data_IF_543880329226
#
_entry.id   IF_543880329226
#
_cell.length_a   1.000
_cell.length_b   1.000
_cell.length_c   1.000
_cell.angle_alpha   90.00
_cell.angle_beta   90.00
_cell.angle_gamma   90.00
#
_symmetry.space_group_name_H-M   'P 1'
#
loop_
_entity.id
_entity.type
_entity.pdbx_description
1 polymer ?
#
# COMPACT_ATOMS: atom_id res chain seq x y z
N UNK A 1 -1.35 19.72 -13.16
CA UNK A 1 -1.05 18.15 -13.25
C UNK A 1 -0.81 17.90 -15.08
N UNK A 2 0.11 17.56 -15.47
CA UNK A 2 0.25 16.73 -16.98
C UNK A 2 -0.63 15.60 -16.66
N UNK A 3 -0.72 14.57 -18.05
CA UNK A 3 -1.40 13.42 -18.02
C UNK A 3 -0.84 12.32 -17.72
N UNK A 4 0.76 12.64 -17.90
CA UNK A 4 2.00 11.31 -17.83
C UNK A 4 1.72 11.79 -16.01
N UNK A 5 1.79 12.23 -14.91
CA UNK A 5 1.59 12.60 -13.85
C UNK A 5 0.69 12.04 -13.09
N UNK A 6 -0.75 11.94 -13.77
CA UNK A 6 -2.28 11.53 -13.54
C UNK A 6 -2.05 9.74 -13.63
N UNK A 7 -1.10 9.45 -15.00
CA UNK A 7 -1.01 8.21 -14.93
C UNK A 7 0.00 7.62 -14.42
N UNK A 8 0.89 8.13 -13.85
CA UNK A 8 1.88 7.92 -12.50
C UNK A 8 1.42 7.29 -11.34
N UNK A 9 0.53 8.13 -10.63
CA UNK A 9 -0.20 8.19 -9.37
C UNK A 9 -1.50 7.08 -9.55
N UNK A 10 -1.94 6.81 -10.54
CA UNK A 10 -2.47 5.51 -10.97
C UNK A 10 -2.11 4.34 -10.78
N UNK A 11 -0.62 4.41 -11.45
CA UNK A 11 -0.13 3.04 -10.83
C UNK A 11 0.34 2.61 -9.76
N UNK A 12 0.94 3.97 -8.79
CA UNK A 12 1.20 4.10 -7.81
C UNK A 12 0.00 3.11 -6.77
N UNK A 13 -0.91 4.56 -6.88
CA UNK A 13 -2.34 3.59 -6.13
C UNK A 13 -2.72 2.30 -6.80
N UNK A 14 -2.35 1.63 -7.86
CA UNK A 14 -2.63 0.17 -8.10
C UNK A 14 -1.49 -0.74 -7.36
N UNK A 15 -0.37 0.19 -7.06
CA UNK A 15 0.60 -0.82 -6.19
C UNK A 15 0.34 -0.58 -4.73
N UNK A 16 -0.37 0.34 -4.24
CA UNK A 16 -0.56 0.05 -2.88
C UNK A 16 -1.55 -0.58 -2.38
N UNK A 17 -1.91 -0.90 -3.59
CA UNK A 17 -3.87 -1.52 -3.30
C UNK A 17 -3.40 -3.32 -3.17
N UNK A 18 -1.96 -3.48 -4.41
CA UNK A 18 -1.79 -4.77 -4.71
C UNK A 18 -0.30 -5.07 -3.80
N UNK A 19 -0.22 -3.85 -2.78
CA UNK A 19 0.75 -4.52 -1.55
C UNK A 19 -0.37 -4.97 -0.64
N UNK A 20 -1.40 -3.86 -0.17
CA UNK A 20 -2.23 -4.40 0.66
C UNK A 20 -2.98 -5.64 0.99
N UNK A 21 -3.01 -6.05 -0.40
CA UNK A 21 -3.60 -6.93 -0.60
C UNK A 21 -2.83 -8.45 -0.43
N UNK A 22 -1.94 -8.10 -0.99
CA UNK A 22 -0.70 -9.65 -0.57
C UNK A 22 -0.34 -9.65 0.92
N UNK A 23 -0.09 -7.91 1.59
CA UNK A 23 0.09 -8.18 3.11
C UNK A 23 -1.61 -9.16 3.95
N UNK A 24 -2.45 -8.79 3.31
CA UNK A 24 -3.49 -9.53 3.68
C UNK A 24 -3.47 -11.11 4.06
N UNK A 25 -3.32 -11.38 2.70
CA UNK A 25 -2.86 -12.78 2.06
C UNK A 25 -1.95 -13.63 2.97
N UNK A 26 -0.60 -12.99 3.56
CA UNK A 26 0.37 -13.63 3.78
C UNK A 26 -0.25 -13.53 5.33
N UNK A 27 -1.18 -12.79 5.84
CA UNK A 27 -1.32 -12.53 7.28
C UNK A 27 -2.73 -13.50 7.21
N UNK A 28 -2.96 -13.70 6.54
CA UNK A 28 -4.11 -14.96 6.70
C UNK A 28 -3.51 -16.34 6.48
N UNK A 29 -2.58 -16.95 5.57
CA UNK A 29 -1.74 -18.13 5.51
C UNK A 29 -0.69 -18.03 6.69
N UNK A 30 -0.35 -17.28 7.62
CA UNK A 30 0.34 -16.94 8.56
C UNK A 30 -0.08 -17.62 10.09
N UNK A 31 -1.71 -17.24 9.68
CA UNK A 31 -2.83 -17.64 10.90
C UNK A 31 -2.97 -18.99 10.85
N UNK A 32 -3.31 -19.37 9.29
CA UNK A 32 -3.72 -20.80 8.91
C UNK A 32 -2.61 -21.66 9.12
N UNK A 33 -1.26 -21.45 9.26
CA UNK A 33 -0.12 -21.98 9.71
C UNK A 33 0.36 -22.12 10.92
N UNK A 34 -0.18 -20.70 12.04
CA UNK A 34 -0.30 -21.13 13.36
C UNK A 34 -1.21 -22.19 14.31
N UNK A 35 -2.08 -21.93 13.50
CA UNK A 35 -3.36 -23.08 14.10
C UNK A 35 -3.01 -24.29 13.57
N UNK A 36 -2.27 -24.98 12.52
CA UNK A 36 -1.60 -25.91 12.61
C UNK A 36 0.05 -26.22 12.77
N UNK A 37 0.23 -25.73 13.70
CA UNK A 37 1.77 -25.41 15.10
C UNK A 37 3.10 -25.04 14.31
N UNK A 38 2.68 -24.94 12.58
CA UNK A 38 4.09 -24.68 11.74
C UNK A 38 4.29 -23.11 11.93
N UNK A 39 4.97 -22.93 13.33
CA UNK A 39 5.65 -21.18 13.69
C UNK A 39 6.24 -21.04 13.08
N UNK A 40 7.44 -21.81 12.29
CA UNK A 40 8.28 -21.04 11.26
C UNK A 40 7.73 -20.70 10.42
N UNK A 41 7.10 -21.74 9.54
CA UNK A 41 6.20 -21.08 8.36
C UNK A 41 5.69 -19.55 8.81
N UNK A 42 4.78 -19.65 9.22
CA UNK A 42 3.94 -18.45 9.66
C UNK A 42 5.00 -17.58 10.58
N UNK A 43 6.22 -17.34 10.78
CA UNK A 43 7.13 -16.13 11.08
C UNK A 43 7.52 -15.64 9.84
N UNK A 44 7.57 -16.77 8.60
CA UNK A 44 8.37 -16.25 7.63
C UNK A 44 6.99 -15.34 6.84
N UNK A 45 5.58 -15.64 6.68
CA UNK A 45 4.82 -15.23 6.22
C UNK A 45 4.55 -13.59 7.15
N UNK A 46 4.45 -13.80 7.80
CA UNK A 46 4.57 -12.81 8.78
C UNK A 46 5.22 -11.46 8.40
N UNK A 47 6.51 -11.47 8.20
CA UNK A 47 7.72 -10.83 8.06
C UNK A 47 7.35 -10.45 6.31
N UNK A 48 6.55 -11.67 5.61
CA UNK A 48 6.08 -11.46 4.12
C UNK A 48 4.86 -9.94 4.29
N UNK A 49 4.53 -10.34 4.96
CA UNK A 49 3.12 -9.22 5.50
C UNK A 49 4.00 -7.96 6.04
N UNK A 50 4.62 -7.88 6.69
CA UNK A 50 5.47 -6.60 7.25
C UNK A 50 5.76 -6.06 5.79
N UNK A 51 6.86 -6.60 5.62
CA UNK A 51 7.48 -6.20 3.83
C UNK A 51 6.57 -5.39 3.26
N UNK A 52 5.50 -6.15 2.97
CA UNK A 52 4.38 -5.67 1.97
C UNK A 52 3.54 -4.08 2.35
N UNK A 53 3.43 -4.50 4.07
CA UNK A 53 2.99 -3.16 4.25
C UNK A 53 3.69 -1.74 4.56
N UNK A 54 5.19 -2.35 4.89
CA UNK A 54 6.32 -1.08 4.38
C UNK A 54 6.15 -0.54 3.17
N UNK A 55 6.10 -1.23 2.26
CA UNK A 55 6.00 -1.03 0.46
C UNK A 55 4.56 -0.13 -0.12
N UNK A 56 3.95 -0.68 0.42
CA UNK A 56 2.52 0.03 0.56
C UNK A 56 2.58 1.59 1.65
N UNK A 57 3.03 2.01 2.14
CA UNK A 57 3.54 2.96 3.46
C UNK A 57 4.42 4.01 2.47
N UNK A 58 5.57 3.56 2.31
CA UNK A 58 6.27 3.88 1.01
C UNK A 58 5.79 4.27 -0.22
N UNK A 59 4.90 3.84 -0.88
CA UNK A 59 4.30 4.36 -1.95
C UNK A 59 3.09 5.34 -1.61
N UNK A 60 2.51 5.65 -0.63
CA UNK A 60 1.92 6.26 0.01
C UNK A 60 2.29 7.57 0.36
N UNK A 61 3.11 7.63 1.04
CA UNK A 61 4.36 9.14 1.20
C UNK A 61 4.63 9.55 -0.77
N UNK A 62 5.24 8.45 -1.52
CA UNK A 62 5.56 9.09 -2.65
C UNK A 62 4.67 9.79 -3.44
N UNK A 63 3.12 9.17 -3.23
CA UNK A 63 1.66 9.72 -3.66
C UNK A 63 1.19 11.10 -3.43
N UNK A 64 1.67 11.02 -2.11
CA UNK A 64 1.04 12.56 -1.08
C UNK A 64 2.59 13.53 -1.81
N UNK A 65 3.78 13.00 -1.79
CA UNK A 65 5.17 14.48 -2.31
C UNK A 65 4.54 14.35 -3.82
N UNK A 66 4.04 13.56 -4.04
CA UNK A 66 3.98 13.98 -5.84
C UNK A 66 2.43 14.46 -5.84
N UNK A 67 1.73 15.03 -5.33
CA UNK A 67 0.07 15.59 -4.76
C UNK A 67 1.17 16.89 -4.59
N UNK A 68 1.07 16.69 -3.65
CA UNK A 68 2.01 17.96 -3.31
C UNK A 68 2.89 18.71 -3.90
N UNK A 69 3.54 18.03 -5.08
CA UNK A 69 4.38 19.00 -5.79
C UNK A 69 3.18 19.46 -7.42
N UNK A 70 2.10 18.89 -7.54
CA UNK A 70 1.03 19.21 -8.38
C UNK A 70 0.20 20.31 -7.84
N UNK A 71 0.22 20.54 -6.36
CA UNK A 71 -0.93 20.92 -5.31
C UNK A 71 -0.05 22.54 -5.12
N UNK A 72 1.00 22.81 -6.03
CA UNK A 72 1.10 24.36 -6.24
C UNK A 72 -0.14 24.90 -6.92
N UNK A 73 -1.42 24.01 -6.81
CA UNK A 73 -2.88 24.15 -8.01
C UNK A 73 -3.98 23.15 -7.59
N UNK A 74 -4.16 22.70 -6.43
CA UNK A 74 -5.97 21.83 -6.84
C UNK A 74 -6.28 21.56 -4.97
N UNK A 75 -6.93 22.50 -4.34
CA UNK A 75 -6.84 22.72 -2.80
C UNK A 75 -8.25 21.77 -3.06
N UNK A 76 -8.54 20.82 -3.93
CA UNK A 76 -10.01 20.56 -4.24
C UNK A 76 -10.04 18.67 -3.63
N UNK A 77 -9.57 18.04 -3.99
CA UNK A 77 -9.70 16.82 -3.93
C UNK A 77 -9.88 15.70 -2.55
N UNK A 78 -9.64 16.32 -1.85
CA UNK A 78 -9.93 15.92 -0.18
C UNK A 78 -10.38 16.50 0.49
N UNK A 79 -11.20 17.43 0.10
CA UNK A 79 -12.21 18.60 0.51
C UNK A 79 -13.54 17.98 0.87
N UNK A 80 -14.14 17.54 2.03
CA UNK A 80 -15.02 17.07 2.30
C UNK A 80 -16.93 16.62 2.03
N UNK A 81 -16.94 15.36 2.30
CA UNK A 81 -18.11 15.05 2.58
C UNK A 81 -18.02 14.73 4.36
N UNK A 82 -18.95 15.61 4.83
CA UNK A 82 -19.06 15.33 6.46
C UNK A 82 -20.53 16.15 6.43
#
# INVERSE_FOLDING_TARGET
MSDETKELMMVMIAGIALDRAMAHEFSEAAAAFETRGATDAAAILRSRAQYHRVKALELQGRVAALADECDGSIPELFGADR
#
